data_IF_987091814514
#
_entry.id   IF_987091814514
#
_cell.length_a   1.000
_cell.length_b   1.000
_cell.length_c   1.000
_cell.angle_alpha   90.00
_cell.angle_beta   90.00
_cell.angle_gamma   90.00
#
_symmetry.space_group_name_H-M   'P 1'
#
loop_
_entity.id
_entity.type
_entity.pdbx_description
1 polymer ?
#
# COMPACT_ATOMS: atom_id res chain seq x y z
N UNK A 1 -24.60 -0.32 7.29
CA UNK A 1 -23.98 -0.30 6.18
C UNK A 1 -23.99 0.37 5.00
N UNK A 2 -23.00 1.35 4.88
CA UNK A 2 -23.23 2.03 3.38
C UNK A 2 -23.32 1.62 2.60
N UNK A 3 -23.70 1.66 1.56
CA UNK A 3 -23.60 1.44 -0.28
C UNK A 3 -22.25 2.29 -0.87
N UNK A 4 -22.21 3.12 -0.81
CA UNK A 4 -20.88 3.87 -1.25
C UNK A 4 -20.49 5.38 -0.81
N UNK A 5 -18.86 6.02 -0.65
CA UNK A 5 -18.07 6.64 0.17
C UNK A 5 -17.82 7.28 -1.81
N UNK A 6 -18.11 8.58 -2.23
CA UNK A 6 -17.59 8.86 -3.25
C UNK A 6 -17.02 10.16 -3.00
N UNK A 7 -15.71 10.57 -3.50
CA UNK A 7 -15.20 12.15 -3.29
C UNK A 7 -14.13 12.37 -4.54
N UNK A 8 -14.26 13.40 -4.86
CA UNK A 8 -13.66 14.43 -6.11
C UNK A 8 -12.70 15.38 -5.35
N UNK A 9 -11.13 15.43 -5.07
CA UNK A 9 -11.11 16.97 -4.19
C UNK A 9 -9.61 17.39 -4.80
N UNK A 10 -9.23 18.17 -4.81
CA UNK A 10 -7.72 19.27 -4.45
C UNK A 10 -7.67 19.65 -3.78
N UNK A 11 -6.54 19.94 -3.16
CA UNK A 11 -6.06 20.78 -1.92
C UNK A 11 -4.65 21.41 -2.31
N UNK A 12 -4.26 22.88 -2.28
CA UNK A 12 -3.21 23.74 -2.29
C UNK A 12 -3.17 24.14 -1.05
N UNK A 13 -1.60 24.23 -0.86
CA UNK A 13 -1.49 24.63 0.27
C UNK A 13 -0.25 26.19 -0.52
N UNK A 14 -1.11 27.47 -0.03
CA UNK A 14 -0.44 28.33 -1.15
C UNK A 14 -0.12 27.99 -2.78
N UNK A 15 1.04 28.01 -3.29
CA UNK A 15 1.44 27.62 -4.46
C UNK A 15 1.78 26.28 -4.76
N UNK A 16 1.57 25.82 -3.50
CA UNK A 16 1.93 24.13 -3.32
C UNK A 16 0.94 23.18 -3.47
N UNK A 17 0.45 22.50 -4.95
CA UNK A 17 -0.48 21.85 -5.10
C UNK A 17 -0.19 20.16 -4.19
N UNK A 18 -0.75 20.11 -3.87
CA UNK A 18 -0.53 18.28 -2.94
C UNK A 18 -1.76 17.48 -2.99
N UNK A 19 -2.59 18.15 -3.92
CA UNK A 19 -3.60 16.72 -4.17
C UNK A 19 -4.22 17.70 -5.82
N UNK A 20 -4.22 16.92 -6.67
CA UNK A 20 -4.63 17.15 -8.06
C UNK A 20 -5.93 15.94 -8.22
N UNK A 21 -6.85 17.01 -8.46
CA UNK A 21 -8.32 16.08 -9.10
C UNK A 21 -8.14 14.38 -7.98
N UNK A 22 -7.96 14.23 -7.32
CA UNK A 22 -7.66 13.00 -6.30
C UNK A 22 -9.65 12.31 -6.33
N UNK A 23 -9.74 11.61 -7.21
CA UNK A 23 -11.14 11.14 -7.35
C UNK A 23 -11.12 9.43 -6.94
N UNK A 24 -12.22 8.92 -6.31
CA UNK A 24 -12.42 8.03 -6.06
C UNK A 24 -13.91 7.14 -5.46
N UNK A 25 -14.30 6.07 -6.04
CA UNK A 25 -15.28 5.64 -5.59
C UNK A 25 -15.07 4.25 -3.91
N UNK A 26 -15.28 4.01 -3.65
CA UNK A 26 -15.15 2.73 -2.44
C UNK A 26 -16.75 2.30 -1.83
N UNK A 27 -16.88 1.21 -2.19
CA UNK A 27 -17.93 0.19 -1.83
C UNK A 27 -18.24 0.42 -0.37
N UNK A 28 -19.13 0.10 0.25
CA UNK A 28 -19.36 -0.37 1.66
C UNK A 28 -18.89 -1.71 2.04
N UNK A 29 -18.34 -2.07 2.75
CA UNK A 29 -17.66 -3.27 3.56
C UNK A 29 -16.21 -3.24 2.42
N UNK A 30 -16.10 -2.32 1.85
CA UNK A 30 -14.49 -2.43 1.31
C UNK A 30 -13.01 -1.88 1.92
N UNK A 31 -12.41 -2.46 2.11
CA UNK A 31 -10.80 -2.10 2.54
C UNK A 31 -10.03 -1.32 1.69
N UNK A 32 -9.76 -0.20 1.64
CA UNK A 32 -9.03 0.39 0.33
C UNK A 32 -7.59 1.21 0.79
N UNK A 33 -6.72 0.94 0.31
CA UNK A 33 -5.53 1.50 0.75
C UNK A 33 -5.12 2.64 -0.40
N UNK A 34 -4.47 3.53 0.74
CA UNK A 34 -3.87 4.85 -0.27
C UNK A 34 -2.63 4.00 -0.07
N UNK A 35 -1.42 3.89 -1.39
CA UNK A 35 -0.19 3.68 -0.80
C UNK A 35 0.86 4.59 -1.95
N UNK A 36 2.01 4.42 -1.67
CA UNK A 36 2.60 5.87 -2.11
C UNK A 36 3.78 6.48 -1.09
N UNK A 37 4.62 7.08 -1.89
CA UNK A 37 5.94 7.16 -1.17
C UNK A 37 5.73 8.49 0.18
N UNK A 38 6.55 8.61 1.25
CA UNK A 38 5.89 9.83 1.81
C UNK A 38 5.94 11.17 1.11
N UNK A 39 4.85 11.60 1.76
CA UNK A 39 4.67 13.04 0.96
C UNK A 39 3.96 13.40 0.16
N UNK A 40 3.87 12.20 -1.10
CA UNK A 40 2.48 11.90 -1.95
C UNK A 40 1.38 12.56 -2.04
N UNK A 41 0.54 12.89 -0.30
CA UNK A 41 -1.12 13.60 -0.11
C UNK A 41 -1.36 12.49 0.39
N UNK A 42 -1.06 11.35 0.70
CA UNK A 42 -2.16 10.13 1.35
C UNK A 42 -2.97 10.72 2.77
N UNK A 43 -1.89 11.29 4.06
CA UNK A 43 -2.75 11.72 4.98
C UNK A 43 -3.23 13.15 4.91
N UNK A 44 -3.07 14.13 3.75
CA UNK A 44 -3.96 15.22 3.22
C UNK A 44 -5.30 14.57 3.09
N UNK A 45 -5.30 13.57 2.08
CA UNK A 45 -6.52 13.09 1.43
C UNK A 45 -7.51 12.33 2.68
N UNK A 46 -6.78 11.53 3.52
CA UNK A 46 -7.50 11.01 5.03
C UNK A 46 -7.70 12.10 5.92
N UNK A 47 -7.28 13.52 5.58
CA UNK A 47 -7.59 14.54 6.61
C UNK A 47 -8.95 15.25 6.01
N UNK A 48 -8.88 15.50 4.73
CA UNK A 48 -9.60 16.07 4.11
C UNK A 48 -11.24 15.23 4.08
N UNK A 49 -11.05 14.09 4.36
CA UNK A 49 -12.33 12.82 4.51
C UNK A 49 -12.65 12.79 5.81
N UNK A 50 -11.31 13.03 6.74
CA UNK A 50 -11.92 13.09 8.12
C UNK A 50 -12.61 14.59 8.29
N UNK A 51 -12.61 15.34 7.83
CA UNK A 51 -12.67 16.77 7.79
C UNK A 51 -12.07 17.65 8.39
N UNK A 52 -10.49 17.00 8.91
CA UNK A 52 -9.53 17.96 9.74
C UNK A 52 -8.93 18.53 9.30
N UNK A 53 -9.38 18.59 7.76
CA UNK A 53 -8.69 20.34 6.63
C UNK A 53 -10.07 20.50 5.44
N UNK A 54 -10.27 21.34 5.61
CA UNK A 54 -11.11 21.41 4.41
C UNK A 54 -10.40 21.45 2.52
N UNK A 55 -10.91 20.90 1.83
CA UNK A 55 -10.53 21.24 0.27
C UNK A 55 -10.81 22.68 -0.37
N UNK A 56 -9.53 22.60 -1.42
CA UNK A 56 -9.23 24.07 -1.78
C UNK A 56 -10.81 23.76 -2.53
N UNK A 57 -11.02 22.77 -3.60
CA UNK A 57 -12.59 21.70 -4.51
C UNK A 57 -12.75 20.91 -4.32
N UNK A 58 -13.98 20.64 -4.61
CA UNK A 58 -14.61 19.68 -4.91
C UNK A 58 -15.01 18.82 -3.38
N UNK A 59 -15.84 17.62 -3.57
CA UNK A 59 -16.84 17.33 -2.90
C UNK A 59 -17.11 15.90 -2.50
N UNK A 60 -17.56 15.53 -1.17
CA UNK A 60 -17.04 14.59 -0.62
C UNK A 60 -18.82 14.07 -0.02
N UNK A 61 -19.37 12.81 -0.76
CA UNK A 61 -20.82 12.08 -0.71
C UNK A 61 -20.66 10.56 -0.03
N UNK A 62 -21.33 10.43 0.78
CA UNK A 62 -21.72 8.95 1.53
C UNK A 62 -23.15 8.92 1.55
N UNK A 63 -22.79 7.80 0.30
CA UNK A 63 -24.66 7.90 -0.57
C UNK A 63 -25.26 9.06 -0.91
N UNK A 64 -26.30 9.46 -0.87
CA UNK A 64 -27.10 10.67 -0.62
C UNK A 64 -26.36 11.85 0.03
N UNK A 65 -25.67 11.82 0.93
CA UNK A 65 -25.31 12.81 1.91
C UNK A 65 -24.47 13.60 1.50
N UNK A 66 -24.28 14.33 1.00
CA UNK A 66 -23.16 15.68 1.10
C UNK A 66 -22.46 15.49 2.34
N UNK A 67 -21.05 16.12 2.37
CA UNK A 67 -19.93 15.65 3.40
C UNK A 67 -19.25 16.54 3.77
N UNK A 68 -18.69 17.26 3.12
CA UNK A 68 -18.02 18.46 2.75
C UNK A 68 -17.79 19.65 3.41
N UNK A 69 -19.04 19.64 3.65
CA UNK A 69 -19.73 21.25 4.89
C UNK A 69 -19.52 20.96 5.84
N UNK A 70 -19.50 19.49 6.08
CA UNK A 70 -19.97 19.21 7.59
C UNK A 70 -18.75 18.93 8.47
N UNK A 71 -18.58 19.87 9.96
CA UNK A 71 -17.87 19.26 10.44
C UNK A 71 -17.14 17.87 11.29
N UNK A 72 -16.24 17.22 11.35
CA UNK A 72 -15.35 16.22 11.75
C UNK A 72 -16.45 14.91 12.39
N UNK A 73 -17.15 15.47 13.48
CA UNK A 73 -17.86 15.22 14.67
C UNK A 73 -19.09 14.59 13.70
N UNK A 74 -20.07 15.04 12.63
CA UNK A 74 -21.20 15.32 12.34
C UNK A 74 -20.59 14.47 10.72
N UNK A 75 -19.43 13.92 10.78
CA UNK A 75 -19.20 13.20 9.49
C UNK A 75 -19.77 11.37 9.66
N UNK A 76 -19.27 10.93 10.77
CA UNK A 76 -19.60 9.81 11.49
C UNK A 76 -18.29 8.68 11.30
N UNK A 77 -17.16 9.04 10.82
CA UNK A 77 -15.73 8.74 10.50
C UNK A 77 -15.44 8.40 12.02
N UNK A 78 -14.60 7.08 12.05
CA UNK A 78 -13.72 6.78 13.12
C UNK A 78 -12.54 6.92 12.46
N UNK A 79 -11.50 7.29 13.23
CA UNK A 79 -10.45 7.78 12.86
C UNK A 79 -8.78 6.99 14.13
N UNK A 80 -7.90 6.73 13.29
CA UNK A 80 -6.72 6.17 13.98
C UNK A 80 -5.69 6.82 13.59
N UNK A 81 -4.86 7.96 14.37
CA UNK A 81 -3.77 8.29 13.60
C UNK A 81 -2.31 7.64 14.01
N UNK A 82 -1.78 7.92 13.27
CA UNK A 82 -0.27 7.43 12.90
C UNK A 82 0.18 7.35 14.78
N UNK A 83 0.03 8.22 15.54
CA UNK A 83 0.82 8.13 17.06
C UNK A 83 0.07 7.62 18.22
N UNK A 84 -1.50 6.87 17.21
CA UNK A 84 -2.35 6.89 18.31
C UNK A 84 -3.34 7.83 18.95
N UNK A 85 -2.56 9.10 19.49
CA UNK A 85 -3.37 10.49 19.72
C UNK A 85 -4.31 10.32 20.70
N UNK A 86 -3.61 9.07 21.93
CA UNK A 86 -4.20 8.44 23.05
C UNK A 86 -4.48 9.79 23.89
N UNK A 87 -5.25 9.82 24.54
CA UNK A 87 -5.56 10.93 25.88
C UNK A 87 -4.61 10.45 27.35
N UNK A 88 -3.61 11.14 27.21
CA UNK A 88 -2.14 10.56 28.43
C UNK A 88 -3.02 10.51 29.33
N UNK A 89 -4.00 11.56 29.89
CA UNK A 89 -4.57 11.56 31.44
C UNK A 89 -5.77 11.02 31.91
N UNK A 90 -6.05 9.87 30.03
CA UNK A 90 -7.43 9.37 30.84
C UNK A 90 -6.88 7.73 30.58
N UNK A 91 -7.72 6.80 31.23
CA UNK A 91 -7.92 5.57 31.43
C UNK A 91 -7.84 5.03 30.13
N UNK A 92 -7.34 3.50 29.72
CA UNK A 92 -8.16 2.74 28.90
C UNK A 92 -9.40 3.30 28.33
N UNK A 93 -10.73 3.05 29.60
CA UNK A 93 -11.91 2.99 29.66
C UNK A 93 -11.91 3.97 28.81
N UNK A 94 -11.82 5.31 29.74
CA UNK A 94 -12.26 6.71 29.64
C UNK A 94 -11.87 7.30 27.76
N UNK A 95 -10.33 6.70 27.40
CA UNK A 95 -9.90 6.44 26.26
C UNK A 95 -11.18 6.42 25.35
N UNK A 96 -11.44 4.67 25.33
CA UNK A 96 -12.30 4.39 24.31
C UNK A 96 -13.98 4.92 24.52
N UNK A 97 -14.61 5.40 25.84
CA UNK A 97 -15.60 5.57 26.08
C UNK A 97 -15.65 7.04 25.52
N UNK A 98 -14.42 7.82 25.77
CA UNK A 98 -14.59 9.32 25.11
C UNK A 98 -15.46 10.12 23.69
N UNK A 99 -15.56 8.78 23.10
CA UNK A 99 -16.74 9.10 21.79
C UNK A 99 -17.95 8.96 22.20
N UNK A 100 -18.06 8.04 22.91
CA UNK A 100 -19.58 8.21 23.71
C UNK A 100 -20.12 8.95 24.56
N UNK A 101 -19.29 9.57 25.27
CA UNK A 101 -19.45 10.59 26.27
C UNK A 101 -19.96 11.94 25.09
N UNK A 102 -19.03 12.31 24.44
CA UNK A 102 -19.78 13.50 23.50
C UNK A 102 -20.77 13.48 23.01
N UNK A 103 -21.20 12.20 22.41
CA UNK A 103 -22.03 11.77 21.83
C UNK A 103 -23.59 11.69 23.07
N UNK A 104 -23.08 11.87 24.08
CA UNK A 104 -23.93 11.87 25.06
C UNK A 104 -24.74 10.33 25.90
N UNK A 105 -24.37 9.18 25.57
CA UNK A 105 -24.92 8.18 25.79
C UNK A 105 -24.84 7.69 27.10
N UNK A 106 -25.68 7.07 27.70
CA UNK A 106 -25.80 6.72 28.77
C UNK A 106 -24.69 6.08 29.90
N UNK A 107 -24.70 6.25 31.17
CA UNK A 107 -23.85 5.69 31.54
C UNK A 107 -23.84 4.13 31.55
N UNK A 108 -24.70 3.02 31.34
CA UNK A 108 -25.02 1.81 31.37
C UNK A 108 -24.51 1.36 30.22
N UNK A 109 -24.87 2.15 29.04
CA UNK A 109 -24.90 1.45 27.54
C UNK A 109 -23.19 2.07 27.60
N UNK A 110 -22.60 3.12 27.53
CA UNK A 110 -20.90 2.84 27.62
C UNK A 110 -20.45 1.90 28.44
N UNK A 111 -20.64 1.37 29.49
CA UNK A 111 -20.12 0.55 30.18
C UNK A 111 -20.05 -1.06 29.31
N UNK A 112 -21.50 -1.14 29.06
CA UNK A 112 -21.22 -2.55 28.35
C UNK A 112 -21.02 -2.32 26.53
N UNK A 113 -20.65 -1.60 26.37
CA UNK A 113 -19.98 -0.76 24.81
C UNK A 113 -18.50 -0.70 24.65
N UNK A 114 -17.98 -0.21 25.69
CA UNK A 114 -16.68 -0.25 26.07
C UNK A 114 -16.08 -1.76 26.23
N UNK A 115 -16.54 -2.25 27.42
CA UNK A 115 -16.04 -3.85 27.56
C UNK A 115 -16.18 -4.59 26.79
N UNK A 116 -17.32 -4.60 25.83
CA UNK A 116 -17.65 -5.90 24.22
C UNK A 116 -16.46 -4.68 23.60
N UNK A 117 -16.13 -4.22 23.52
CA UNK A 117 -14.90 -3.47 22.41
C UNK A 117 -13.62 -3.84 22.76
N UNK A 118 -13.19 -3.62 24.17
CA UNK A 118 -12.32 -4.18 24.88
C UNK A 118 -11.98 -6.05 24.90
N UNK A 119 -13.04 -6.32 24.72
CA UNK A 119 -12.53 -8.10 24.64
C UNK A 119 -12.44 -8.51 22.68
N UNK A 120 -12.95 -7.43 22.47
CA UNK A 120 -12.98 -7.83 20.94
C UNK A 120 -11.78 -6.94 20.68
N UNK A 121 -10.86 -6.23 21.19
CA UNK A 121 -9.32 -6.11 20.42
C UNK A 121 -8.68 -6.80 22.08
N UNK A 122 -8.45 -7.91 22.46
CA UNK A 122 -8.33 -8.66 23.55
C UNK A 122 -7.48 -7.21 24.49
N UNK A 123 -8.46 -6.52 25.16
CA UNK A 123 -7.91 -5.69 26.12
C UNK A 123 -8.41 -6.16 27.64
N UNK A 124 -8.81 -6.68 27.70
CA UNK A 124 -9.53 -7.27 28.81
C UNK A 124 -8.47 -7.58 30.10
N UNK A 125 -9.39 -6.87 31.45
CA UNK A 125 -8.10 -6.65 32.68
C UNK A 125 -7.47 -5.56 32.85
N UNK A 126 -7.13 -4.49 31.40
CA UNK A 126 -6.48 -3.69 30.95
C UNK A 126 -7.51 -2.25 31.08
N UNK A 127 -8.63 -1.95 31.61
CA UNK A 127 -9.26 -0.96 31.69
C UNK A 127 -9.28 0.54 32.34
N UNK A 128 -8.47 0.04 33.57
CA UNK A 128 -7.70 1.17 34.51
C UNK A 128 -6.47 1.61 34.06
N UNK A 129 -5.52 1.11 33.13
CA UNK A 129 -4.62 1.63 32.83
C UNK A 129 -4.88 3.00 32.13
N UNK A 130 -3.46 2.92 32.28
CA UNK A 130 -2.84 4.72 31.95
C UNK A 130 -2.32 4.26 30.32
N UNK A 131 -2.30 5.18 29.19
CA UNK A 131 -1.64 5.25 28.41
C UNK A 131 -0.18 4.69 28.61
N UNK A 132 0.53 5.16 28.99
CA UNK A 132 2.53 5.40 29.46
C UNK A 132 1.99 3.73 30.34
N UNK A 133 1.46 3.03 30.97
CA UNK A 133 1.77 1.79 31.01
C UNK A 133 1.22 0.76 30.10
N UNK A 134 1.12 1.09 29.37
CA UNK A 134 1.17 0.12 27.91
C UNK A 134 2.09 -0.05 26.73
N UNK A 135 2.19 -1.35 26.43
CA UNK A 135 3.08 -1.45 25.39
C UNK A 135 2.93 -0.66 23.88
N UNK A 136 3.56 -0.27 23.23
CA UNK A 136 2.88 0.21 21.59
C UNK A 136 1.55 -0.55 21.13
N UNK A 137 1.49 -1.79 20.92
CA UNK A 137 0.54 -2.18 20.45
C UNK A 137 -0.52 -2.81 21.19
N UNK A 138 -0.49 -2.42 22.68
CA UNK A 138 -1.51 -2.18 23.15
C UNK A 138 -2.13 -0.70 23.16
N UNK A 139 -1.36 0.47 23.51
CA UNK A 139 -1.99 1.36 22.51
C UNK A 139 -2.65 1.62 21.78
N UNK A 140 -2.13 0.77 20.64
CA UNK A 140 -2.87 0.81 19.07
C UNK A 140 -4.40 0.17 19.55
N UNK A 141 -4.15 -0.83 19.66
CA UNK A 141 -5.83 -1.49 20.17
C UNK A 141 -6.48 -0.67 20.63
N UNK A 142 -6.09 0.00 21.71
CA UNK A 142 -6.94 1.42 22.38
C UNK A 142 -7.31 1.96 21.09
N UNK A 143 -6.32 2.75 20.54
CA UNK A 143 -6.93 3.50 19.26
C UNK A 143 -7.72 3.13 18.11
N UNK A 144 -8.12 1.87 18.12
CA UNK A 144 -8.74 1.64 17.36
C UNK A 144 -9.95 0.78 18.46
N UNK A 145 -10.14 0.37 19.26
CA UNK A 145 -11.50 0.38 20.12
C UNK A 145 -11.72 2.00 20.12
N UNK A 146 -10.96 2.63 20.66
CA UNK A 146 -11.94 4.29 20.54
C UNK A 146 -12.36 4.59 19.72
N UNK A 147 -11.74 4.23 17.97
CA UNK A 147 -12.63 4.40 16.81
C UNK A 147 -13.33 3.72 16.45
N UNK A 148 -13.47 2.63 17.09
CA UNK A 148 -14.50 1.18 16.44
C UNK A 148 -15.78 1.39 17.39
N UNK A 149 -15.82 2.08 18.91
CA UNK A 149 -17.27 1.74 19.82
C UNK A 149 -18.00 3.15 19.18
N UNK A 150 -17.55 4.07 18.80
CA UNK A 150 -19.16 4.87 18.10
C UNK A 150 -19.30 4.01 17.00
N UNK A 151 -18.82 2.97 16.45
CA UNK A 151 -19.99 2.36 15.03
C UNK A 151 -19.47 3.21 14.22
N UNK A 152 -18.97 3.51 13.83
CA UNK A 152 -18.84 4.52 12.59
C UNK A 152 -18.96 4.54 10.93
N UNK A 153 -19.46 4.82 10.52
CA UNK A 153 -20.08 4.54 9.35
C UNK A 153 -18.56 4.02 8.18
N UNK A 154 -17.78 4.49 8.32
CA UNK A 154 -16.21 4.87 7.74
C UNK A 154 -15.53 4.70 8.60
N UNK A 155 -14.31 3.92 8.60
CA UNK A 155 -13.29 3.99 9.41
C UNK A 155 -11.75 4.09 8.91
N UNK A 156 -11.25 5.42 9.17
CA UNK A 156 -9.91 5.74 8.54
C UNK A 156 -8.90 5.41 9.53
N UNK A 157 -7.41 4.80 8.65
CA UNK A 157 -6.45 4.40 9.48
C UNK A 157 -5.52 5.18 8.81
N UNK A 158 -4.97 6.19 9.50
CA UNK A 158 -3.55 6.95 8.59
C UNK A 158 -1.93 6.17 9.57
N UNK A 159 -1.37 5.58 8.59
CA UNK A 159 -0.26 4.83 9.36
C UNK A 159 -0.39 4.06 10.47
N UNK A 160 -1.25 3.16 10.69
CA UNK A 160 -1.41 3.12 12.05
C UNK A 160 -0.22 1.90 12.67
N UNK A 161 0.41 1.40 11.52
CA UNK A 161 1.67 0.53 11.97
C UNK A 161 2.70 0.77 12.04
N UNK A 162 3.36 2.28 11.91
CA UNK A 162 4.57 2.36 11.00
C UNK A 162 5.48 2.37 12.87
N UNK A 163 4.77 2.73 13.70
CA UNK A 163 5.30 2.56 15.30
C UNK A 163 5.64 1.41 15.77
N UNK A 164 5.33 0.38 14.74
CA UNK A 164 5.41 -1.10 15.47
C UNK A 164 6.44 -1.81 14.94
N UNK A 165 7.22 -2.61 15.39
CA UNK A 165 8.51 -3.73 15.64
C UNK A 165 8.20 -4.60 14.28
N UNK A 166 8.72 -5.69 13.70
CA UNK A 166 8.59 -6.04 12.54
C UNK A 166 7.10 -7.54 13.42
N UNK A 167 7.52 -7.93 14.01
CA UNK A 167 6.75 -9.04 14.71
C UNK A 167 5.35 -8.88 15.23
N UNK A 168 5.11 -7.49 16.13
CA UNK A 168 4.08 -6.84 16.18
C UNK A 168 3.06 -6.25 14.88
N UNK A 169 3.74 -5.83 14.18
CA UNK A 169 3.32 -5.03 13.00
C UNK A 169 2.41 -6.21 12.17
N UNK A 170 2.95 -7.54 12.07
CA UNK A 170 2.94 -8.35 11.83
C UNK A 170 1.52 -9.34 12.28
N UNK A 171 0.96 -9.09 13.50
CA UNK A 171 0.11 -9.62 14.65
C UNK A 171 -1.04 -8.84 14.84
N UNK A 172 -0.72 -7.50 14.39
CA UNK A 172 -1.47 -6.04 14.42
C UNK A 172 -2.41 -6.35 13.05
N UNK A 173 -1.28 -6.38 11.50
CA UNK A 173 -2.35 -6.44 10.54
C UNK A 173 -2.97 -7.65 10.44
N UNK A 174 -2.73 -8.55 11.02
CA UNK A 174 -3.92 -9.66 10.86
C UNK A 174 -5.04 -9.35 11.76
N UNK A 175 -4.92 -8.89 13.05
CA UNK A 175 -5.79 -8.40 13.43
C UNK A 175 -6.75 -7.05 13.06
N UNK A 176 -6.76 -6.27 12.34
CA UNK A 176 -7.14 -5.32 11.29
C UNK A 176 -7.78 -6.11 10.43
N UNK A 177 -7.44 -6.57 9.46
CA UNK A 177 -8.34 -7.96 8.95
C UNK A 177 -9.18 -8.90 9.44
N UNK A 178 -9.14 -9.01 10.47
CA UNK A 178 -10.53 -9.56 10.69
C UNK A 178 -11.13 -8.68 12.01
N UNK A 179 -10.56 -7.74 12.33
CA UNK A 179 -11.75 -6.59 12.51
C UNK A 179 -12.46 -5.90 11.44
N UNK A 180 -11.99 -6.00 10.42
CA UNK A 180 -12.51 -5.15 9.09
C UNK A 180 -13.44 -6.34 8.50
N UNK A 181 -13.65 -7.43 8.69
CA UNK A 181 -14.49 -8.57 8.13
C UNK A 181 -15.26 -8.67 8.85
N UNK A 182 -14.89 -9.16 10.30
CA UNK A 182 -16.14 -9.42 11.30
C UNK A 182 -17.23 -8.29 11.40
N UNK A 183 -16.81 -7.45 11.15
CA UNK A 183 -17.94 -5.64 11.63
C UNK A 183 -18.39 -5.22 10.27
N UNK A 184 -18.03 -5.85 9.05
CA UNK A 184 -18.27 -5.36 7.77
C UNK A 184 -18.08 -3.99 7.68
N UNK A 185 -16.95 -3.63 8.07
CA UNK A 185 -16.28 -2.30 7.87
C UNK A 185 -15.92 -1.77 6.63
N UNK A 186 -16.18 -0.30 5.83
CA UNK A 186 -15.93 0.26 5.25
C UNK A 186 -14.12 0.60 5.76
N UNK A 187 -13.16 0.50 4.81
CA UNK A 187 -12.13 1.34 5.65
C UNK A 187 -11.33 1.81 4.46
N UNK A 188 -10.47 2.94 5.10
CA UNK A 188 -9.18 3.46 4.03
C UNK A 188 -8.52 3.62 5.03
N UNK A 189 -7.19 3.24 4.56
CA UNK A 189 -5.97 2.76 4.90
C UNK A 189 -5.13 3.54 4.62
N UNK A 190 -3.96 3.98 4.88
CA UNK A 190 -2.85 4.93 4.42
C UNK A 190 -1.41 4.06 4.78
N UNK A 191 -0.82 3.90 4.22
CA UNK A 191 0.52 3.32 3.99
C UNK A 191 1.80 3.72 3.21
N UNK A 192 2.96 3.11 3.75
CA UNK A 192 3.88 3.45 2.51
C UNK A 192 4.65 1.82 2.20
N UNK A 193 4.22 0.88 2.97
CA UNK A 193 4.15 -0.88 3.49
C UNK A 193 4.11 -1.36 2.10
N UNK A 194 4.17 -2.02 0.90
CA UNK A 194 3.73 -2.84 -0.25
C UNK A 194 3.25 -4.09 0.87
N UNK A 195 3.86 -4.39 1.62
CA UNK A 195 3.22 -6.30 2.31
C UNK A 195 1.68 -5.99 2.85
N UNK A 196 1.72 -4.58 3.97
CA UNK A 196 0.53 -3.83 4.19
C UNK A 196 -0.41 -3.93 3.25
N UNK A 197 -0.40 -2.76 2.16
CA UNK A 197 -1.43 -2.67 1.19
C UNK A 197 -1.61 -4.16 0.38
N UNK A 198 -1.25 -4.81 -0.07
CA UNK A 198 -0.76 -6.32 -0.70
C UNK A 198 -1.99 -7.34 0.39
N UNK A 199 -1.58 -7.43 1.45
CA UNK A 199 -2.10 -8.21 2.45
C UNK A 199 -3.79 -8.04 3.20
N UNK A 200 -3.92 -6.25 3.22
CA UNK A 200 -4.94 -5.58 3.81
C UNK A 200 -5.58 -5.62 2.50
N UNK A 201 -5.56 -5.30 1.80
CA UNK A 201 -6.95 -4.23 0.59
C UNK A 201 -7.61 -5.67 -0.18
N UNK A 202 -8.73 -4.91 -0.53
CA UNK A 202 -9.58 -5.06 -1.57
C UNK A 202 -9.09 -4.37 -2.76
N UNK A 203 -8.74 -2.90 -2.38
CA UNK A 203 -8.26 -2.42 -3.58
C UNK A 203 -7.15 -1.33 -3.02
N UNK A 204 -6.27 -1.00 -4.23
CA UNK A 204 -4.93 -0.46 -3.97
C UNK A 204 -4.96 0.96 -4.83
N UNK A 205 -4.80 2.38 -4.16
CA UNK A 205 -4.89 3.47 -4.60
C UNK A 205 -2.98 3.84 -4.72
N UNK A 206 -2.35 3.19 -5.78
CA UNK A 206 -1.07 4.12 -5.86
C UNK A 206 -1.18 5.38 -6.28
N UNK A 207 -0.59 6.19 -5.60
CA UNK A 207 -0.43 7.86 -5.49
C UNK A 207 0.83 7.65 -5.64
N UNK A 208 1.18 8.83 -6.18
CA UNK A 208 2.75 10.05 -6.57
C UNK A 208 2.17 11.44 -6.56
N UNK A 209 3.02 12.65 -5.66
CA UNK A 209 2.50 13.60 -6.52
C UNK A 209 1.19 14.34 -6.53
N UNK A 210 0.69 13.98 -5.43
CA UNK A 210 -0.56 14.47 -5.45
C UNK A 210 -1.94 13.83 -6.26
N UNK A 211 -1.11 12.82 -7.30
CA UNK A 211 -2.39 12.54 -8.21
C UNK A 211 -2.09 10.72 -8.02
N UNK A 212 -3.48 9.90 -8.63
CA UNK A 212 -3.33 8.69 -8.50
C UNK A 212 -3.23 8.19 -10.22
N UNK A 213 -2.38 7.55 -9.99
CA UNK A 213 -1.07 6.49 -10.83
C UNK A 213 -1.91 5.25 -11.13
N UNK A 214 -2.46 4.90 -10.36
CA UNK A 214 -3.18 3.35 -10.96
C UNK A 214 -3.96 2.89 -9.32
N UNK A 215 -5.35 2.39 -9.33
CA UNK A 215 -6.10 1.42 -8.59
C UNK A 215 -6.62 0.62 -9.15
N UNK A 216 -6.29 -0.27 -8.49
CA UNK A 216 -6.62 -1.87 -8.78
C UNK A 216 -6.72 -2.90 -7.48
N UNK A 217 -6.74 -4.20 -7.68
CA UNK A 217 -6.68 -5.23 -6.80
C UNK A 217 -4.97 -5.65 -6.46
N UNK A 218 -4.83 -5.72 -5.14
CA UNK A 218 -3.76 -6.27 -5.05
C UNK A 218 -3.02 -6.85 -6.10
N UNK A 219 -3.54 -8.10 -6.98
CA UNK A 219 -2.90 -8.90 -7.66
C UNK A 219 -2.16 -7.56 -9.03
N UNK A 220 -3.64 -7.03 -9.12
CA UNK A 220 -3.50 -6.39 -10.50
C UNK A 220 -2.54 -4.86 -10.37
N UNK A 221 -2.25 -4.53 -9.09
CA UNK A 221 -1.05 -3.57 -8.63
C UNK A 221 0.10 -4.52 -8.67
N UNK A 222 0.20 -5.47 -8.54
CA UNK A 222 1.57 -6.22 -8.64
C UNK A 222 2.03 -6.79 -9.10
N UNK A 223 1.10 -7.58 -10.15
CA UNK A 223 1.54 -8.23 -11.56
C UNK A 223 1.13 -7.39 -13.30
N UNK A 224 0.29 -6.24 -13.05
CA UNK A 224 0.14 -5.60 -14.02
C UNK A 224 0.38 -4.11 -13.93
N UNK A 225 1.86 -3.66 -13.47
CA UNK A 225 1.67 -2.17 -13.37
C UNK A 225 1.73 -1.52 -14.54
N UNK A 226 1.05 -0.51 -14.69
CA UNK A 226 0.81 0.44 -15.69
C UNK A 226 2.13 1.25 -16.08
N UNK A 227 2.58 2.03 -14.73
CA UNK A 227 3.90 3.00 -15.32
C UNK A 227 5.05 2.17 -14.70
N UNK A 228 6.41 2.43 -15.04
CA UNK A 228 7.90 2.49 -14.40
C UNK A 228 7.78 2.52 -12.67
N UNK A 229 7.02 3.91 -12.51
CA UNK A 229 6.92 4.47 -11.19
C UNK A 229 6.27 3.22 -10.02
N UNK A 230 5.49 2.86 -10.27
CA UNK A 230 4.29 1.56 -10.00
C UNK A 230 5.28 0.62 -10.23
N UNK A 231 5.71 0.19 -11.05
CA UNK A 231 6.47 -1.11 -11.25
C UNK A 231 7.89 -1.04 -10.36
N UNK A 232 8.93 0.10 -10.18
CA UNK A 232 9.60 0.34 -9.34
C UNK A 232 9.23 -0.03 -7.86
N UNK A 233 8.39 1.11 -7.33
CA UNK A 233 7.82 1.25 -6.34
C UNK A 233 7.15 -0.44 -5.93
N UNK A 234 6.67 -1.25 -7.03
CA UNK A 234 6.04 -2.84 -6.23
C UNK A 234 7.43 -4.22 -6.05
N UNK A 235 8.32 -3.53 -6.28
CA UNK A 235 9.24 -4.23 -6.46
C UNK A 235 10.19 -4.57 -8.16
N UNK A 236 9.55 -4.40 -9.02
CA UNK A 236 10.67 -4.46 -10.20
C UNK A 236 11.89 -3.60 -10.03
N UNK A 237 13.05 -4.55 -10.03
CA UNK A 237 13.91 -4.09 -9.82
C UNK A 237 14.97 -3.93 -11.02
N UNK A 238 14.90 -4.56 -12.09
CA UNK A 238 15.62 -4.91 -13.06
C UNK A 238 14.58 -3.78 -14.17
N UNK A 239 14.77 -2.94 -14.74
CA UNK A 239 14.19 -1.86 -15.67
C UNK A 239 15.28 -2.16 -16.89
N UNK A 240 15.21 -2.51 -17.73
CA UNK A 240 15.69 -2.54 -18.89
C UNK A 240 15.32 -1.95 -20.28
N UNK A 241 16.53 -0.74 -20.87
CA UNK A 241 15.83 -0.32 -21.60
C UNK A 241 16.24 -1.27 -23.23
N UNK A 242 14.61 -1.39 -23.85
CA UNK A 242 14.85 -2.36 -24.92
C UNK A 242 13.92 -1.43 -26.19
N UNK A 243 13.76 -2.26 -27.24
CA UNK A 243 12.98 -2.12 -28.36
C UNK A 243 11.85 -3.12 -28.47
N UNK A 244 11.04 -3.22 -28.64
CA UNK A 244 9.96 -4.03 -29.61
C UNK A 244 10.27 -4.34 -31.22
N UNK A 245 10.39 -5.47 -31.36
CA UNK A 245 10.85 -5.88 -32.40
C UNK A 245 9.28 -6.83 -32.96
N UNK A 246 8.57 -7.25 -32.20
CA UNK A 246 7.54 -8.18 -33.21
C UNK A 246 6.38 -8.20 -31.76
N UNK A 247 4.96 -8.58 -32.34
CA UNK A 247 3.83 -9.33 -31.45
C UNK A 247 3.53 -10.62 -31.63
N UNK A 248 3.89 -11.57 -30.71
CA UNK A 248 3.15 -12.96 -31.00
C UNK A 248 1.90 -12.65 -30.92
N UNK A 249 0.99 -14.16 -31.73
CA UNK A 249 -0.53 -14.11 -31.91
C UNK A 249 -0.86 -14.66 -30.23
N UNK A 250 -0.15 -15.58 -29.59
CA UNK A 250 0.00 -15.07 -27.93
C UNK A 250 -0.87 -14.06 -26.89
N UNK A 251 -0.13 -12.87 -27.97
CA UNK A 251 -0.63 -11.95 -27.44
C UNK A 251 0.81 -10.98 -26.04
N UNK A 252 1.57 -11.81 -26.35
CA UNK A 252 3.04 -11.23 -25.82
C UNK A 252 4.03 -10.69 -26.47
N UNK A 253 4.76 -9.29 -26.42
CA UNK A 253 5.50 -8.73 -27.15
C UNK A 253 7.28 -9.20 -26.94
N UNK A 254 7.61 -9.27 -27.93
CA UNK A 254 9.22 -9.32 -28.13
C UNK A 254 9.66 -8.19 -28.46
N UNK A 255 11.21 -7.83 -27.60
CA UNK A 255 11.71 -6.92 -27.39
C UNK A 255 12.84 -7.11 -27.52
N UNK A 256 14.06 -6.37 -27.38
CA UNK A 256 15.78 -6.27 -27.67
C UNK A 256 16.23 -5.42 -27.58
N UNK A 257 17.26 -5.42 -26.26
CA UNK A 257 18.17 -3.95 -26.23
C UNK A 257 18.78 -4.90 -24.65
N UNK A 258 19.96 -4.29 -24.23
CA UNK A 258 20.80 -4.94 -23.42
C UNK A 258 21.36 -6.15 -23.27
N UNK A 259 21.49 -6.36 -24.60
CA UNK A 259 22.35 -7.83 -24.60
C UNK A 259 21.64 -8.94 -24.49
N UNK A 260 19.67 -8.71 -24.22
CA UNK A 260 19.04 -9.89 -24.26
C UNK A 260 18.06 -9.00 -25.06
N UNK A 261 17.52 -10.46 -25.45
CA UNK A 261 15.73 -10.94 -25.88
C UNK A 261 15.23 -11.39 -25.30
N UNK A 262 13.73 -10.14 -24.83
CA UNK A 262 13.24 -10.70 -23.97
C UNK A 262 11.33 -10.66 -24.47
N UNK A 263 10.39 -11.92 -24.11
CA UNK A 263 9.01 -11.65 -24.45
C UNK A 263 8.47 -11.06 -22.74
N UNK A 264 7.02 -10.23 -23.04
CA UNK A 264 6.52 -9.84 -22.11
C UNK A 264 5.33 -9.60 -22.21
N UNK A 265 4.63 -8.64 -21.20
CA UNK A 265 2.74 -8.22 -21.71
C UNK A 265 3.62 -7.15 -21.62
N UNK A 266 2.61 -6.18 -22.67
CA UNK A 266 2.54 -4.56 -22.76
C UNK A 266 1.51 -3.76 -24.01
N UNK A 267 1.40 -3.25 -23.50
CA UNK A 267 -0.07 -2.72 -24.89
C UNK A 267 1.02 -1.31 -25.39
N UNK A 268 2.04 -1.94 -26.18
CA UNK A 268 3.08 -0.75 -26.33
C UNK A 268 3.31 -1.25 -28.55
N UNK A 269 3.53 -0.33 -29.22
CA UNK A 269 4.05 -0.18 -30.22
C UNK A 269 5.16 -0.97 -31.01
N UNK A 270 4.90 -1.49 -32.25
CA UNK A 270 5.93 -2.17 -32.39
C UNK A 270 7.31 -0.20 -33.14
N UNK A 271 8.41 -1.25 -32.78
CA UNK A 271 9.43 -0.51 -33.11
C UNK A 271 9.39 1.03 -31.56
N UNK A 272 9.31 0.99 -30.69
CA UNK A 272 9.09 1.36 -29.56
C UNK A 272 10.05 1.52 -28.76
N UNK A 273 10.45 2.06 -27.95
CA UNK A 273 11.71 2.43 -26.91
C UNK A 273 10.90 1.80 -25.77
N UNK A 274 10.79 0.88 -24.62
CA UNK A 274 10.19 0.82 -23.78
C UNK A 274 11.37 0.20 -22.41
N UNK A 275 10.61 -0.04 -21.53
CA UNK A 275 11.52 -0.78 -20.38
C UNK A 275 11.25 -2.31 -20.00
N UNK A 276 11.88 -3.14 -20.18
CA UNK A 276 11.40 -4.40 -19.31
C UNK A 276 11.61 -4.75 -18.13
N UNK A 277 10.74 -4.48 -17.15
CA UNK A 277 10.23 -5.12 -15.84
C UNK A 277 10.73 -6.06 -15.69
N UNK A 278 11.42 -6.57 -14.83
CA UNK A 278 11.55 -7.30 -14.18
C UNK A 278 11.58 -7.72 -12.99
N UNK A 279 11.07 -8.61 -11.99
CA UNK A 279 11.68 -8.98 -10.91
C UNK A 279 12.97 -9.32 -10.29
N UNK A 280 13.26 -9.33 -9.04
CA UNK A 280 14.81 -10.27 -8.84
C UNK A 280 14.29 -11.84 -8.65
N UNK A 281 13.30 -11.82 -8.39
CA UNK A 281 13.03 -13.09 -7.81
C UNK A 281 12.45 -13.91 -8.79
N UNK A 282 12.52 -13.24 -10.06
CA UNK A 282 11.90 -13.58 -11.62
C UNK A 282 12.94 -13.83 -12.39
N UNK A 283 14.14 -14.19 -12.20
CA UNK A 283 15.77 -13.99 -12.97
C UNK A 283 16.02 -15.00 -12.28
N UNK A 284 16.80 -15.91 -12.88
CA UNK A 284 17.04 -17.54 -12.77
C UNK A 284 18.63 -17.47 -13.12
N UNK A 285 19.57 -18.12 -11.90
CA UNK A 285 20.96 -18.03 -12.48
C UNK A 285 21.16 -19.42 -12.42
N UNK A 286 22.09 -19.79 -13.36
CA UNK A 286 23.06 -21.26 -13.96
C UNK A 286 23.93 -21.11 -14.62
N UNK A 287 24.07 -22.01 -14.67
CA UNK A 287 25.66 -22.55 -15.60
C UNK A 287 25.45 -22.27 -17.06
N UNK A 288 24.03 -22.99 -17.50
CA UNK A 288 23.85 -23.20 -19.04
C UNK A 288 22.60 -22.02 -19.51
N UNK A 289 22.58 -21.65 -20.54
CA UNK A 289 22.02 -20.57 -21.02
C UNK A 289 20.79 -21.61 -21.43
N UNK A 290 19.78 -21.29 -21.59
CA UNK A 290 18.36 -21.84 -22.14
C UNK A 290 17.51 -20.43 -22.22
N UNK A 291 16.85 -20.83 -23.63
CA UNK A 291 15.45 -19.84 -23.74
C UNK A 291 15.91 -18.31 -24.46
N UNK A 292 14.41 -17.95 -24.53
CA UNK A 292 14.93 -16.76 -24.65
C UNK A 292 14.73 -15.88 -23.35
N UNK A 293 15.42 -14.88 -23.39
CA UNK A 293 16.27 -13.72 -22.24
C UNK A 293 17.66 -14.33 -21.71
N UNK A 294 18.29 -15.27 -22.36
CA UNK A 294 19.44 -15.97 -21.99
C UNK A 294 20.53 -14.83 -22.23
N UNK A 295 21.30 -14.49 -21.01
CA UNK A 295 22.42 -13.65 -21.44
C UNK A 295 23.53 -14.34 -20.39
N UNK A 296 24.90 -14.04 -20.49
CA UNK A 296 26.33 -14.08 -19.42
C UNK A 296 26.89 -12.64 -18.67
N UNK A 297 26.66 -13.45 -18.08
CA UNK A 297 27.13 -12.18 -17.39
C UNK A 297 27.97 -12.32 -15.94
N UNK A 298 28.95 -11.49 -15.12
CA UNK A 298 29.57 -11.75 -13.84
C UNK A 298 29.11 -11.17 -12.74
N UNK A 299 29.16 -11.87 -11.70
CA UNK A 299 28.93 -11.79 -10.44
C UNK A 299 29.47 -10.50 -9.91
N UNK A 300 28.73 -9.58 -9.29
CA UNK A 300 29.09 -8.18 -8.55
C UNK A 300 29.23 -7.97 -7.66
N UNK A 301 28.07 -8.42 -7.43
CA UNK A 301 27.71 -8.34 -5.25
C UNK A 301 27.13 -9.37 -5.46
N UNK A 302 26.73 -9.86 -4.23
CA UNK A 302 26.13 -10.43 -3.20
C UNK A 302 25.99 -10.30 -1.76
N UNK A 303 24.56 -10.28 -1.49
CA UNK A 303 23.81 -9.65 -0.33
C UNK A 303 22.97 -11.22 0.62
N UNK A 304 23.47 -11.62 1.85
CA UNK A 304 22.90 -12.31 2.04
C UNK A 304 21.48 -11.77 2.79
N UNK A 305 20.55 -12.13 2.81
CA UNK A 305 19.17 -11.81 3.11
C UNK A 305 18.10 -12.63 4.20
N UNK A 306 19.03 -13.45 4.40
CA UNK A 306 18.56 -14.63 5.82
C UNK A 306 18.45 -16.21 4.82
N UNK A 307 17.44 -15.97 3.97
CA UNK A 307 17.43 -17.35 2.92
C UNK A 307 18.15 -17.62 1.72
N UNK A 308 18.07 -16.24 1.43
CA UNK A 308 18.14 -15.89 -0.13
C UNK A 308 19.77 -15.28 -0.36
N UNK A 309 19.72 -15.15 -1.35
CA UNK A 309 21.08 -13.87 -1.94
C UNK A 309 20.34 -12.83 -2.78
N UNK A 310 20.87 -11.91 -2.42
CA UNK A 310 20.42 -10.91 -3.66
C UNK A 310 21.51 -10.17 -4.53
N UNK A 311 21.74 -10.46 -5.62
CA UNK A 311 22.85 -10.97 -6.50
C UNK A 311 22.83 -9.40 -7.45
N UNK A 312 23.81 -9.29 -7.75
CA UNK A 312 24.08 -8.27 -8.55
C UNK A 312 25.00 -8.41 -10.50
N UNK A 313 24.78 -8.84 -11.44
CA UNK A 313 25.34 -9.27 -12.19
C UNK A 313 25.36 -8.30 -13.53
N UNK A 314 27.06 -7.92 -13.88
CA UNK A 314 27.03 -7.51 -14.98
C UNK A 314 27.01 -7.86 -15.78
N UNK A 315 25.77 -8.14 -17.12
CA UNK A 315 26.05 -8.70 -18.26
C UNK A 315 27.44 -8.54 -19.41
N UNK A 316 27.25 -9.33 -20.46
CA UNK A 316 28.81 -9.46 -21.12
C UNK A 316 28.53 -7.84 -21.86
N UNK A 317 26.42 -7.16 -22.14
CA UNK A 317 26.28 -6.61 -22.85
C UNK A 317 26.71 -4.98 -22.00
N UNK A 318 27.03 -5.01 -20.77
CA UNK A 318 27.26 -3.91 -19.94
C UNK A 318 25.86 -3.73 -18.69
N UNK A 319 25.05 -4.01 -19.04
CA UNK A 319 23.76 -4.02 -18.32
C UNK A 319 23.75 -4.46 -16.85
N UNK A 320 23.34 -4.07 -16.32
CA UNK A 320 22.61 -4.69 -14.82
C UNK A 320 21.60 -5.22 -14.14
N UNK A 321 21.81 -6.37 -14.01
CA UNK A 321 20.68 -7.52 -13.48
C UNK A 321 20.83 -8.00 -11.73
N UNK A 322 19.21 -7.75 -11.35
CA UNK A 322 19.69 -8.31 -10.01
C UNK A 322 18.78 -9.27 -9.58
N UNK A 323 19.12 -10.29 -9.64
CA UNK A 323 18.48 -11.85 -9.07
C UNK A 323 18.48 -11.96 -7.96
N UNK A 324 17.67 -13.17 -7.09
CA UNK A 324 17.00 -13.34 -5.91
C UNK A 324 17.59 -14.96 -6.36
N UNK A 325 18.13 -15.50 -5.16
CA UNK A 325 18.21 -17.31 -5.28
C UNK A 325 18.77 -17.92 -4.03
N UNK A 326 18.37 -18.87 -4.40
CA UNK A 326 19.26 -19.51 -2.49
C UNK A 326 20.75 -19.73 -3.17
N UNK A 327 20.94 -20.07 -4.35
CA UNK A 327 22.42 -20.24 -4.64
C UNK A 327 23.68 -19.61 -4.02
N UNK A 328 24.76 -19.89 -3.76
CA UNK A 328 25.67 -18.73 -2.90
C UNK A 328 26.28 -18.88 -4.34
N UNK A 329 26.36 -17.23 -5.28
CA UNK A 329 26.72 -17.30 -6.46
C UNK A 329 28.30 -16.28 -5.46
N UNK A 330 29.61 -17.09 -6.23
CA UNK A 330 30.63 -16.28 -5.51
C UNK A 330 31.19 -15.32 -6.32
N UNK A 331 30.88 -13.85 -5.94
CA UNK A 331 31.78 -12.69 -6.40
C UNK A 331 32.77 -12.96 -7.27
N UNK A 332 32.56 -12.33 -9.05
CA UNK A 332 33.92 -12.83 -9.97
C UNK A 332 33.22 -13.79 -10.84
N UNK A 333 32.76 -15.07 -10.30
CA UNK A 333 31.89 -15.74 -11.13
C UNK A 333 31.28 -15.48 -13.03
N UNK A 334 31.64 -16.23 -13.45
CA UNK A 334 30.45 -15.88 -14.50
C UNK A 334 29.26 -17.04 -14.77
N UNK A 335 28.06 -16.52 -14.83
CA UNK A 335 26.74 -17.14 -14.89
C UNK A 335 26.06 -16.52 -16.12
N UNK A 336 25.41 -17.74 -16.20
CA UNK A 336 23.72 -17.59 -16.82
C UNK A 336 22.90 -17.11 -16.23
N UNK A 337 21.95 -15.98 -17.24
CA UNK A 337 20.73 -15.35 -16.78
C UNK A 337 19.81 -15.67 -17.47
N UNK A 338 18.81 -16.41 -17.00
CA UNK A 338 17.57 -16.08 -17.67
C UNK A 338 16.28 -15.74 -17.06
N UNK A 339 15.62 -14.60 -17.73
CA UNK A 339 14.47 -14.13 -17.51
C UNK A 339 13.04 -14.72 -18.02
N UNK A 340 12.50 -14.82 -16.99
CA UNK A 340 10.51 -15.61 -16.84
C UNK A 340 10.03 -14.55 -17.97
N UNK A 341 9.71 -15.15 -19.20
CA UNK A 341 9.23 -14.65 -20.44
C UNK A 341 7.88 -14.15 -19.58
N UNK A 342 7.15 -15.06 -18.75
CA UNK A 342 5.79 -14.91 -18.63
C UNK A 342 5.44 -14.02 -17.33
N UNK A 343 6.65 -13.65 -16.93
CA UNK A 343 6.76 -12.43 -15.96
C UNK A 343 6.81 -11.12 -15.85
N UNK A 344 8.02 -10.81 -17.37
CA UNK A 344 8.09 -9.62 -17.58
C UNK A 344 6.89 -8.56 -18.18
N UNK A 345 7.18 -7.21 -18.15
CA UNK A 345 6.14 -6.51 -18.23
C UNK A 345 6.76 -5.38 -18.77
N UNK A 346 6.52 -5.03 -20.26
CA UNK A 346 6.75 -4.07 -21.27
C UNK A 346 6.20 -2.86 -21.10
N UNK A 347 7.01 -1.49 -20.56
CA UNK A 347 6.16 -0.47 -20.32
C UNK A 347 7.05 0.78 -20.74
N UNK A 348 6.22 2.05 -21.51
CA UNK A 348 6.53 3.07 -22.31
C UNK A 348 7.97 3.59 -21.13
N UNK A 349 8.61 4.02 -21.87
CA UNK A 349 10.08 4.70 -21.08
C UNK A 349 9.70 5.94 -20.87
N UNK A 350 8.29 6.79 -21.07
CA UNK A 350 8.11 8.23 -20.73
C UNK A 350 7.02 8.19 -19.54
N UNK A 351 7.16 7.76 -18.69
CA UNK A 351 6.85 8.12 -17.48
C UNK A 351 7.19 9.02 -16.64
N UNK A 352 7.89 10.29 -17.00
CA UNK A 352 8.39 11.25 -16.47
C UNK A 352 6.99 12.08 -16.23
N UNK A 353 6.27 12.12 -15.63
CA UNK A 353 5.23 12.78 -14.80
C UNK A 353 5.75 13.67 -13.86
#
# INVERSE_FOLDING_TARGET
MIGRLRFRLSKHFGAKNVLDDFALEVRGGEFVTFLGPSGCGKSTALNLLAGLLPPTSGEIWLDEERLDPRPPERRGFGMVFQNYALFPHLSVFDNVAFGLHVRRVTRATVADRVRRMLGLVKLDGLETRYPGQLSGGQQQRVAIARALVIEPRVLLLDEPLSNLDAKLRLEMRAEIKRLHQELGLTSIYVTHDQGEALSLSDRIVVMREGRVLQVGTPAEIHDRPRTVFVADFVGYRNLLPVTVTARGADGLVTAEGGGVRVRGRGDVALGASVLAAIRPEDVSLGDDLHGAGAARGTVRLVEYQGREYDVEITLDSGAIVKARTAATPKVGSVVGVTLDASRIVLLPAEDHV
#
